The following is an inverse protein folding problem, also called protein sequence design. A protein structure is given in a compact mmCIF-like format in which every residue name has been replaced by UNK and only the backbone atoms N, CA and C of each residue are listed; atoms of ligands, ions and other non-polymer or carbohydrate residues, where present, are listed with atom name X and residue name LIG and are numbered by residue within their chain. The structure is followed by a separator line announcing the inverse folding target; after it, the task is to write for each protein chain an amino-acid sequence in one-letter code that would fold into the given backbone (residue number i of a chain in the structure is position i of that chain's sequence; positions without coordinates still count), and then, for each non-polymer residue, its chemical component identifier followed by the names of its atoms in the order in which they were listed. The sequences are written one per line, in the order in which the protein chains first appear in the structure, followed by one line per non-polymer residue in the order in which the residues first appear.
data_IF_759279922043
#
_entry.id   IF_759279922043
#
_cell.length_a   1.000
_cell.length_b   1.000
_cell.length_c   1.000
_cell.angle_alpha   90.00
_cell.angle_beta   90.00
_cell.angle_gamma   90.00
#
_symmetry.space_group_name_H-M   'P 1'
#
loop_
_entity.id
_entity.type
_entity.pdbx_description
1 polymer ?
#
# COMPACT_ATOMS: atom_id res chain seq x y z
N UNK A 1 -25.28 4.66 -28.41
CA UNK A 1 -23.64 4.90 -28.12
C UNK A 1 -23.43 6.40 -27.42
N UNK A 2 -24.48 7.49 -27.48
CA UNK A 2 -24.04 8.67 -26.80
C UNK A 2 -24.46 8.55 -25.10
N UNK A 3 -25.23 7.13 -25.01
CA UNK A 3 -25.50 7.71 -22.95
C UNK A 3 -23.40 7.06 -22.16
N UNK A 4 -23.09 6.27 -23.35
CA UNK A 4 -21.69 5.55 -22.66
C UNK A 4 -20.34 6.26 -23.17
N UNK A 5 -20.67 7.63 -23.91
CA UNK A 5 -19.21 8.70 -24.46
C UNK A 5 -19.83 9.62 -23.37
N UNK A 6 -21.29 9.98 -22.73
CA UNK A 6 -21.54 10.64 -21.71
C UNK A 6 -20.66 10.75 -20.62
N UNK A 7 -20.77 9.40 -19.97
CA UNK A 7 -20.56 8.40 -18.97
C UNK A 7 -19.17 8.36 -18.90
N UNK A 8 -18.73 8.08 -20.13
CA UNK A 8 -17.18 8.63 -19.71
C UNK A 8 -16.34 9.98 -20.17
N UNK A 9 -17.11 11.11 -20.69
CA UNK A 9 -16.58 12.14 -20.12
C UNK A 9 -17.01 12.99 -19.02
N UNK A 10 -18.09 12.44 -18.28
CA UNK A 10 -18.15 12.59 -16.70
C UNK A 10 -17.41 12.28 -16.08
N UNK A 11 -16.93 10.91 -16.14
CA UNK A 11 -15.74 10.39 -15.47
C UNK A 11 -14.44 10.91 -15.51
N UNK A 12 -14.37 11.44 -16.30
CA UNK A 12 -12.69 12.10 -16.74
C UNK A 12 -12.96 13.69 -16.17
N UNK A 13 -14.31 14.16 -16.52
CA UNK A 13 -14.51 15.14 -15.75
C UNK A 13 -14.37 14.90 -14.30
N UNK A 14 -14.82 14.44 -13.47
CA UNK A 14 -15.25 13.82 -12.26
C UNK A 14 -13.36 13.68 -11.46
N UNK A 15 -12.81 12.83 -12.25
CA UNK A 15 -11.33 12.57 -12.13
C UNK A 15 -10.26 13.68 -12.00
N UNK A 16 -10.62 14.66 -12.88
CA UNK A 16 -9.82 15.96 -13.02
C UNK A 16 -10.92 16.55 -11.48
N UNK A 17 -11.65 16.83 -11.41
CA UNK A 17 -11.93 17.49 -10.57
C UNK A 17 -11.84 17.20 -8.87
N UNK A 18 -11.57 15.79 -8.84
CA UNK A 18 -11.23 15.34 -7.13
C UNK A 18 -9.50 15.70 -7.24
N UNK A 19 -8.91 15.47 -8.30
CA UNK A 19 -7.26 15.50 -8.34
C UNK A 19 -7.12 17.18 -8.07
N UNK A 20 -7.65 18.01 -8.92
CA UNK A 20 -7.38 19.16 -8.58
C UNK A 20 -7.84 19.94 -7.24
N UNK A 21 -9.48 19.32 -7.10
CA UNK A 21 -9.59 19.94 -5.86
C UNK A 21 -9.16 19.40 -4.65
N UNK A 22 -8.47 18.38 -4.93
CA UNK A 22 -7.50 17.89 -3.40
C UNK A 22 -6.35 18.47 -3.53
N UNK A 23 -5.50 18.94 -4.98
CA UNK A 23 -3.91 19.67 -5.17
C UNK A 23 -4.64 21.55 -4.46
N UNK A 24 -5.68 21.96 -4.51
CA UNK A 24 -6.14 23.26 -3.97
C UNK A 24 -6.21 22.93 -2.49
N UNK A 25 -6.91 21.93 -1.82
CA UNK A 25 -7.16 21.58 -0.69
C UNK A 25 -5.74 21.30 -0.04
N UNK A 26 -4.93 20.45 -0.17
CA UNK A 26 -3.52 20.16 0.29
C UNK A 26 -2.39 20.61 -0.58
N UNK A 27 -2.69 21.60 -1.40
CA UNK A 27 -1.28 21.60 -2.07
C UNK A 27 -0.75 20.70 -3.28
N UNK A 28 -0.52 21.68 -4.00
CA UNK A 28 -0.01 21.45 -5.51
C UNK A 28 2.07 20.74 -5.07
N UNK A 29 2.31 20.57 -4.11
CA UNK A 29 3.53 19.78 -3.64
C UNK A 29 2.99 19.09 -3.37
N UNK A 30 4.36 17.67 -4.03
CA UNK A 30 3.73 16.43 -3.51
C UNK A 30 4.75 16.69 -2.21
N UNK A 31 3.98 16.65 -0.81
CA UNK A 31 4.56 16.50 0.30
C UNK A 31 4.94 14.99 0.45
N UNK A 32 6.98 15.29 -0.01
CA UNK A 32 7.36 13.81 0.46
C UNK A 32 7.04 13.41 1.84
N UNK A 33 6.80 12.41 1.67
CA UNK A 33 6.04 12.01 2.85
C UNK A 33 6.81 12.28 4.02
N UNK A 34 6.50 13.69 4.68
CA UNK A 34 7.07 13.88 5.59
C UNK A 34 8.05 13.36 6.51
N UNK A 35 8.89 12.84 6.33
CA UNK A 35 9.99 12.10 6.40
C UNK A 35 9.78 11.78 8.44
N UNK A 36 8.79 10.39 8.35
CA UNK A 36 8.30 10.98 9.94
C UNK A 36 9.08 10.12 10.66
N UNK A 37 10.34 9.94 10.26
CA UNK A 37 11.24 9.70 11.21
C UNK A 37 12.87 10.07 10.27
N UNK A 38 13.63 10.81 11.43
CA UNK A 38 14.90 11.56 10.82
C UNK A 38 15.68 10.59 9.92
N UNK A 39 16.13 11.09 8.51
CA UNK A 39 16.80 10.37 7.66
C UNK A 39 17.92 10.20 8.17
N UNK A 40 18.74 9.57 9.43
CA UNK A 40 19.48 8.82 9.80
C UNK A 40 20.35 7.84 9.08
N UNK A 41 20.65 7.87 8.05
CA UNK A 41 21.30 7.44 7.09
C UNK A 41 22.65 6.83 8.02
N UNK A 42 22.44 5.63 8.37
CA UNK A 42 23.94 5.37 9.42
C UNK A 42 24.16 4.06 8.00
N UNK A 43 25.85 5.07 7.83
CA UNK A 43 26.35 4.44 6.25
C UNK A 43 27.35 3.39 7.25
N UNK A 44 26.74 2.09 7.47
CA UNK A 44 27.47 1.13 7.98
C UNK A 44 28.02 0.52 6.42
N UNK A 45 29.38 0.17 6.20
CA UNK A 45 29.89 -0.41 4.93
C UNK A 45 29.81 -0.61 3.68
N UNK A 46 29.35 1.06 3.44
CA UNK A 46 28.73 1.33 2.27
C UNK A 46 27.75 0.92 1.66
N UNK A 47 26.70 0.62 2.52
CA UNK A 47 25.63 0.91 1.57
C UNK A 47 24.66 1.82 3.03
N UNK A 48 23.82 2.52 2.34
CA UNK A 48 23.18 3.83 2.97
C UNK A 48 21.95 3.19 3.42
N UNK A 49 21.82 2.61 4.54
CA UNK A 49 20.49 1.69 5.06
C UNK A 49 20.06 2.91 5.65
N UNK A 50 18.85 3.38 5.33
CA UNK A 50 17.84 4.26 5.87
C UNK A 50 16.96 3.32 7.08
N UNK A 51 17.11 4.45 8.15
CA UNK A 51 16.23 3.83 9.16
C UNK A 51 14.44 3.27 8.80
N UNK A 52 14.18 3.83 7.59
CA UNK A 52 13.14 3.39 6.65
C UNK A 52 12.87 2.09 5.88
N UNK A 53 14.21 1.49 5.81
CA UNK A 53 14.25 0.56 5.20
C UNK A 53 13.94 -0.59 6.48
N UNK A 54 14.46 -0.20 7.22
CA UNK A 54 15.12 -1.16 8.58
C UNK A 54 13.35 -1.47 9.32
N UNK A 55 12.88 0.14 9.01
CA UNK A 55 11.67 -0.06 9.66
C UNK A 55 10.54 -1.03 8.89
N UNK A 56 10.30 -0.72 7.57
CA UNK A 56 9.93 -1.63 6.36
C UNK A 56 10.32 -3.11 6.57
N UNK A 57 11.43 -3.87 6.81
CA UNK A 57 11.72 -4.74 6.63
C UNK A 57 11.47 -5.59 7.91
N UNK A 58 11.11 -4.83 9.22
CA UNK A 58 10.81 -5.07 10.73
C UNK A 58 9.03 -5.06 10.65
N UNK A 59 8.02 -3.90 10.10
CA UNK A 59 6.90 -4.72 9.39
C UNK A 59 6.37 -5.62 8.65
N UNK A 60 7.53 -6.05 7.61
CA UNK A 60 7.09 -6.64 6.35
C UNK A 60 7.41 -8.14 7.32
N UNK A 61 8.53 -8.42 8.30
CA UNK A 61 8.83 -9.34 8.92
C UNK A 61 7.75 -10.12 10.16
N UNK A 62 7.10 -8.65 10.73
CA UNK A 62 6.10 -8.52 11.77
C UNK A 62 4.75 -9.26 10.83
N UNK A 63 4.60 -8.82 9.90
CA UNK A 63 3.34 -8.88 9.21
C UNK A 63 3.61 -10.79 8.48
N UNK A 64 4.54 -11.15 8.77
CA UNK A 64 4.58 -12.29 7.34
C UNK A 64 4.68 -13.46 8.87
N UNK A 65 4.93 -13.04 10.14
CA UNK A 65 4.71 -13.61 11.32
C UNK A 65 3.40 -14.29 11.75
N UNK A 66 3.05 -12.82 12.09
CA UNK A 66 0.84 -12.36 11.71
C UNK A 66 0.68 -13.42 10.97
N UNK A 67 0.44 -13.31 9.56
CA UNK A 67 -0.09 -13.56 8.60
C UNK A 67 -0.12 -15.48 8.27
N UNK A 68 1.15 -16.14 8.77
CA UNK A 68 1.86 -17.52 9.51
C UNK A 68 1.26 -18.09 10.14
N UNK A 69 0.86 -17.25 11.19
CA UNK A 69 0.37 -17.57 12.81
C UNK A 69 -1.51 -17.65 12.45
N UNK A 70 -2.22 -16.64 12.18
CA UNK A 70 -3.30 -17.04 11.00
C UNK A 70 -2.93 -17.77 10.60
N UNK A 71 -2.75 -18.27 9.40
CA UNK A 71 -3.01 -19.40 8.28
C UNK A 71 -2.36 -20.60 9.11
N UNK A 72 -1.63 -20.84 10.51
CA UNK A 72 -1.58 -21.91 10.91
C UNK A 72 -2.69 -22.35 12.06
N UNK A 73 -2.63 -21.09 12.86
CA UNK A 73 -3.63 -21.16 14.32
C UNK A 73 -4.76 -21.04 13.96
N UNK A 74 -5.62 -19.87 12.82
CA UNK A 74 -6.94 -20.01 13.11
C UNK A 74 -7.71 -20.33 11.85
N UNK A 75 -9.52 -20.86 12.19
CA UNK A 75 -9.95 -21.21 11.25
C UNK A 75 -9.83 -20.81 10.01
N UNK A 76 -9.94 -19.35 9.85
CA UNK A 76 -9.34 -18.95 8.25
C UNK A 76 -8.34 -20.10 7.44
N UNK A 77 -7.14 -20.08 8.42
CA UNK A 77 -6.06 -20.54 7.73
C UNK A 77 -6.65 -22.04 7.17
N UNK A 78 -7.21 -23.06 8.24
CA UNK A 78 -7.52 -24.31 7.58
C UNK A 78 -8.24 -23.99 6.42
N UNK A 79 -9.62 -23.46 6.46
CA UNK A 79 -10.23 -23.41 5.44
C UNK A 79 -9.24 -23.21 4.17
N UNK A 80 -8.55 -22.35 4.16
CA UNK A 80 -7.40 -21.67 3.03
C UNK A 80 -6.78 -23.24 2.41
N UNK A 81 -6.32 -24.13 3.43
CA UNK A 81 -5.86 -25.26 3.23
C UNK A 81 -6.67 -26.34 2.88
N UNK A 82 -8.02 -26.36 3.28
CA UNK A 82 -9.01 -27.32 2.96
C UNK A 82 -9.13 -27.05 1.01
N UNK A 83 -9.46 -25.69 0.98
CA UNK A 83 -9.75 -25.03 -0.53
C UNK A 83 -8.85 -25.79 -1.58
N UNK A 84 -7.03 -25.89 -1.12
CA UNK A 84 -6.14 -26.34 -1.97
C UNK A 84 -6.61 -28.05 -1.79
N UNK A 85 -7.24 -28.56 -0.70
CA UNK A 85 -7.27 -30.16 -0.88
C UNK A 85 -8.96 -30.39 -1.80
N UNK A 86 -9.17 -29.94 -2.16
CA UNK A 86 -10.46 -29.77 -3.23
C UNK A 86 -10.07 -29.22 -4.61
N UNK A 87 -9.71 -30.13 -4.53
CA UNK A 87 -9.42 -30.58 -6.35
C UNK A 87 -10.31 -31.74 -7.20
N UNK A 88 -11.69 -31.28 -6.80
CA UNK A 88 -12.41 -31.72 -7.47
C UNK A 88 -13.25 -30.71 -8.49
#
# INVERSE_FOLDING_TARGET
NATRIAALITAIGVSLLIEYGVIYVRGAQPEAYPNVLPNKTFDLFGAQISSQSLLILLISVTLMVILQFIVHRTKIGKAMRAVSHDID
#
